data_IF_581208055828
#
_entry.id   IF_581208055828
#
_cell.length_a   1.000
_cell.length_b   1.000
_cell.length_c   1.000
_cell.angle_alpha   90.00
_cell.angle_beta   90.00
_cell.angle_gamma   90.00
#
_symmetry.space_group_name_H-M   'P 1'
#
loop_
_entity.id
_entity.type
_entity.pdbx_description
1 polymer ?
#
# COMPACT_ATOMS: atom_id res chain seq x y z
N UNK A 1 21.47 11.52 15.33
CA UNK A 1 21.15 11.39 14.02
C UNK A 1 21.08 10.52 12.76
N UNK A 2 20.83 9.57 13.03
CA UNK A 2 20.20 8.25 12.31
C UNK A 2 18.80 8.04 12.44
N UNK A 3 18.36 8.34 13.45
CA UNK A 3 16.69 8.29 13.83
C UNK A 3 15.50 9.00 13.11
N UNK A 4 16.29 10.57 13.02
CA UNK A 4 15.28 11.09 11.94
C UNK A 4 15.53 11.25 10.51
N UNK A 5 16.27 10.20 10.07
CA UNK A 5 16.29 10.10 8.51
C UNK A 5 15.45 8.82 8.32
N UNK A 6 15.62 7.40 9.26
CA UNK A 6 14.74 6.70 9.45
C UNK A 6 13.52 6.46 9.61
N UNK A 7 13.00 7.68 10.29
CA UNK A 7 12.14 7.83 10.08
C UNK A 7 10.73 8.80 9.08
N UNK A 8 11.77 10.00 8.23
CA UNK A 8 11.70 10.53 6.90
C UNK A 8 11.43 9.12 5.90
N UNK A 9 12.23 8.64 5.76
CA UNK A 9 12.27 7.47 5.12
C UNK A 9 11.18 6.85 4.87
N UNK A 10 10.41 6.24 6.65
CA UNK A 10 9.06 5.37 6.55
C UNK A 10 8.43 6.48 6.62
N UNK A 11 8.13 7.39 6.67
CA UNK A 11 6.65 8.50 5.91
C UNK A 11 7.28 8.72 4.57
N UNK A 12 7.95 8.46 3.20
CA UNK A 12 8.19 8.80 2.33
C UNK A 12 7.47 7.40 1.93
N UNK A 13 7.58 6.34 2.69
CA UNK A 13 7.45 4.89 1.70
C UNK A 13 6.13 4.89 2.16
N UNK A 14 5.72 4.85 3.54
CA UNK A 14 4.04 4.93 3.60
C UNK A 14 3.18 5.85 2.57
N UNK A 15 3.67 7.07 2.20
CA UNK A 15 3.15 7.68 1.06
C UNK A 15 2.96 7.18 0.15
N UNK A 16 4.12 6.55 -0.48
CA UNK A 16 4.12 5.91 -1.63
C UNK A 16 3.38 4.38 -2.09
N UNK A 17 3.23 3.96 -0.94
CA UNK A 17 2.70 2.77 -0.84
C UNK A 17 0.66 3.18 -0.43
N UNK A 18 0.18 3.87 0.32
CA UNK A 18 -0.94 5.00 -0.33
C UNK A 18 -1.05 5.28 -1.69
N UNK A 19 -0.16 6.04 -2.71
CA UNK A 19 -0.38 6.41 -3.50
C UNK A 19 -0.34 4.94 -4.66
N UNK A 20 0.29 4.09 -4.70
CA UNK A 20 0.29 2.90 -5.11
C UNK A 20 -0.96 2.14 -5.09
N UNK A 21 -1.86 1.92 -4.03
CA UNK A 21 -2.64 1.58 -3.44
C UNK A 21 -3.97 2.40 -4.59
N UNK A 22 -4.15 3.37 -4.41
CA UNK A 22 -4.81 4.33 -5.19
C UNK A 22 -4.83 4.24 -6.84
N UNK A 23 -3.73 4.45 -7.32
CA UNK A 23 -3.29 4.10 -8.39
C UNK A 23 -3.50 2.59 -9.32
N UNK A 24 -3.23 1.52 -8.32
CA UNK A 24 -4.04 0.40 -8.35
C UNK A 24 -5.74 -0.05 -8.22
N UNK A 25 -6.07 0.50 -7.85
CA UNK A 25 -7.71 0.87 -7.44
C UNK A 25 -8.44 1.28 -8.98
N UNK A 26 -7.60 2.77 -8.87
CA UNK A 26 -8.24 3.37 -10.35
C UNK A 26 -8.02 2.36 -12.17
N UNK A 27 -7.06 1.70 -11.41
CA UNK A 27 -6.49 0.56 -12.62
C UNK A 27 -7.25 -0.61 -12.77
N UNK A 28 -7.78 -1.02 -11.67
CA UNK A 28 -9.14 -2.09 -11.36
C UNK A 28 -9.83 -1.85 -11.93
N UNK A 29 -11.21 -0.28 -11.86
CA UNK A 29 -11.95 0.19 -12.50
C UNK A 29 -11.88 0.08 -13.73
N UNK A 30 -10.98 0.72 -14.48
CA UNK A 30 -10.84 0.73 -15.83
C UNK A 30 -10.68 -0.85 -16.30
N UNK A 31 -9.97 -1.63 -15.69
CA UNK A 31 -10.04 -3.44 -16.27
C UNK A 31 -11.34 -3.81 -16.47
N UNK A 32 -11.98 -3.57 -15.26
CA UNK A 32 -13.18 -4.22 -15.07
C UNK A 32 -14.51 -3.43 -15.91
N UNK A 33 -13.96 -1.64 -16.37
CA UNK A 33 -15.02 -1.48 -16.98
C UNK A 33 -14.60 -2.18 -18.50
N UNK A 34 -14.02 -1.93 -19.01
CA UNK A 34 -12.74 -2.46 -20.38
C UNK A 34 -12.96 -3.86 -20.40
N UNK A 35 -13.50 -4.56 -19.51
CA UNK A 35 -13.83 -6.64 -19.82
C UNK A 35 -12.68 -6.74 -19.75
N UNK A 36 -11.76 -6.36 -19.09
CA UNK A 36 -9.96 -7.28 -19.13
C UNK A 36 -9.76 -8.89 -18.17
N UNK A 37 -11.14 -8.38 -16.86
CA UNK A 37 -11.63 -9.35 -16.06
C UNK A 37 -13.34 -9.11 -15.89
N UNK A 38 -13.45 -10.29 -15.49
CA UNK A 38 -14.81 -9.67 -14.48
C UNK A 38 -14.71 -9.74 -13.18
N UNK A 39 -16.26 -9.19 -12.79
CA UNK A 39 -16.33 -8.83 -11.15
C UNK A 39 -15.62 -9.50 -10.31
N UNK A 40 -15.80 -10.78 -10.28
CA UNK A 40 -15.29 -12.05 -8.99
C UNK A 40 -13.18 -11.55 -9.31
N UNK A 41 -12.87 -11.48 -10.11
CA UNK A 41 -11.61 -11.61 -10.66
C UNK A 41 -11.12 -10.22 -10.05
N UNK A 42 -12.07 -9.10 -9.94
CA UNK A 42 -12.04 -7.41 -9.43
C UNK A 42 -11.90 -7.96 -7.76
N UNK A 43 -12.72 -8.20 -7.55
CA UNK A 43 -12.41 -8.58 -6.06
C UNK A 43 -11.58 -9.03 -5.49
N UNK A 44 -10.89 -10.31 -5.92
CA UNK A 44 -10.10 -11.01 -5.46
C UNK A 44 -8.74 -10.21 -5.59
N UNK A 45 -8.49 -9.47 -6.76
CA UNK A 45 -7.61 -8.59 -7.04
C UNK A 45 -7.25 -7.44 -6.02
N UNK A 46 -8.34 -7.29 -5.47
CA UNK A 46 -8.78 -5.69 -4.65
C UNK A 46 -8.31 -6.14 -3.04
N UNK A 47 -8.32 -7.74 -2.48
CA UNK A 47 -8.03 -8.54 -1.98
C UNK A 47 -6.69 -8.55 -1.76
N UNK A 48 -5.95 -9.08 -2.86
CA UNK A 48 -4.74 -8.69 -2.76
C UNK A 48 -3.75 -7.08 -2.37
N UNK A 49 -4.71 -6.43 -3.31
CA UNK A 49 -4.07 -5.46 -3.20
C UNK A 49 -3.55 -4.84 -1.49
N UNK A 50 -5.12 -4.95 -0.13
CA UNK A 50 -5.26 -4.99 0.68
C UNK A 50 -4.72 -5.70 1.39
N UNK A 51 -4.62 -6.63 0.92
CA UNK A 51 -3.24 -7.32 2.65
C UNK A 51 -1.89 -7.27 2.40
N UNK A 52 -1.10 -6.37 0.38
CA UNK A 52 -0.19 -5.70 0.60
C UNK A 52 -0.29 -4.37 1.46
N UNK A 53 -1.14 -3.57 1.58
CA UNK A 53 -1.40 -2.25 2.00
C UNK A 53 -1.29 -2.74 3.42
N UNK A 54 -1.91 -3.75 3.92
CA UNK A 54 -1.65 -4.09 5.82
C UNK A 54 -0.47 -4.46 5.74
N UNK A 55 0.18 -5.10 5.78
CA UNK A 55 1.90 -6.13 5.24
C UNK A 55 2.44 -4.46 5.56
N UNK A 56 2.83 -3.38 4.95
CA UNK A 56 3.31 -2.24 4.68
C UNK A 56 3.33 -1.68 5.99
N UNK A 57 1.80 -1.12 6.03
CA UNK A 57 1.83 -0.45 7.30
C UNK A 57 2.21 -1.75 8.56
N UNK A 58 2.32 -2.90 8.82
CA UNK A 58 2.77 -3.36 10.11
C UNK A 58 4.13 -3.34 9.82
N UNK A 59 4.90 -3.35 8.58
CA UNK A 59 6.47 -3.35 8.73
C UNK A 59 6.83 -1.45 9.38
N UNK A 60 5.88 -1.11 9.37
CA UNK A 60 6.24 1.16 9.28
C UNK A 60 5.69 0.98 10.54
N UNK A 61 5.18 0.86 11.32
CA UNK A 61 4.73 0.62 12.92
C UNK A 61 5.70 0.41 13.36
N UNK A 62 6.14 -1.15 13.44
CA UNK A 62 7.56 -1.46 14.06
C UNK A 62 8.72 -0.73 13.59
N UNK A 63 9.11 0.41 12.61
CA UNK A 63 9.99 0.96 12.44
C UNK A 63 10.04 1.76 13.31
N UNK A 64 8.59 2.65 13.04
CA UNK A 64 8.35 4.11 14.08
C UNK A 64 8.23 3.64 15.56
N UNK A 65 7.66 2.23 16.03
CA UNK A 65 7.93 1.84 17.32
C UNK A 65 9.35 1.89 17.50
N UNK A 66 10.51 1.35 17.02
CA UNK A 66 11.36 1.16 17.50
C UNK A 66 12.28 2.78 17.02
N UNK A 67 11.98 3.29 16.15
CA UNK A 67 13.10 4.72 16.17
C UNK A 67 11.88 6.19 17.15
N UNK A 68 10.80 5.69 18.02
CA UNK A 68 10.68 6.45 19.21
C UNK A 68 10.85 6.22 20.57
N UNK A 69 11.48 4.56 20.40
CA UNK A 69 12.13 4.45 22.20
C UNK A 69 13.39 4.64 21.77
#
# INVERSE_FOLDING_TARGET
SSSEADARESYTLEKQLNDLRTLLKAQNMDNVRTQKYDYPESVSYMDLVGYYEQLGDYVLNVVQAATKG
#
